data_IF_060745690873
#
_entry.id   IF_060745690873
#
_cell.length_a   1.000
_cell.length_b   1.000
_cell.length_c   1.000
_cell.angle_alpha   90.00
_cell.angle_beta   90.00
_cell.angle_gamma   90.00
#
_symmetry.space_group_name_H-M   'P 1'
#
loop_
_entity.id
_entity.type
_entity.pdbx_description
1 polymer ?
#
# COMPACT_ATOMS: atom_id res chain seq x y z
N UNK A 1 -6.65 21.81 -16.35
CA UNK A 1 -6.94 21.03 -14.80
C UNK A 1 -5.89 19.88 -15.03
N UNK A 2 -4.74 19.90 -13.85
CA UNK A 2 -3.80 18.99 -13.84
C UNK A 2 -4.18 17.75 -13.52
N UNK A 3 -4.07 16.55 -14.34
CA UNK A 3 -4.92 15.04 -13.53
C UNK A 3 -3.71 14.39 -12.64
N UNK A 4 -4.53 14.91 -11.47
CA UNK A 4 -3.88 14.01 -10.11
C UNK A 4 -4.20 12.75 -9.87
N UNK A 5 -3.33 12.38 -9.27
CA UNK A 5 -3.44 10.51 -8.63
C UNK A 5 -3.07 10.61 -7.32
N UNK A 6 -4.34 10.32 -6.48
CA UNK A 6 -3.59 10.50 -5.07
C UNK A 6 -3.31 9.19 -4.54
N UNK A 7 -2.30 8.46 -3.87
CA UNK A 7 -1.64 7.59 -3.39
C UNK A 7 -1.72 7.12 -2.03
N UNK A 8 -2.56 6.20 -1.50
CA UNK A 8 -2.48 6.09 0.13
C UNK A 8 -1.85 4.77 0.62
N UNK A 9 -0.66 4.91 1.08
CA UNK A 9 -0.05 3.36 1.68
C UNK A 9 0.70 3.33 3.02
N UNK A 10 0.34 1.87 3.54
CA UNK A 10 0.43 1.27 4.54
C UNK A 10 1.01 -0.10 4.59
N UNK A 11 1.81 -0.23 5.70
CA UNK A 11 2.68 -1.26 5.60
C UNK A 11 2.98 -1.44 7.68
N UNK A 12 2.76 -2.75 7.66
CA UNK A 12 2.79 -3.91 8.63
C UNK A 12 3.56 -4.92 9.16
N UNK A 13 4.33 -5.05 10.06
CA UNK A 13 4.92 -6.63 9.96
C UNK A 13 4.57 -7.12 11.67
N UNK A 14 4.59 -8.24 12.03
CA UNK A 14 4.12 -8.82 13.19
C UNK A 14 5.41 -9.58 13.56
N UNK A 15 6.27 -8.49 14.44
CA UNK A 15 7.61 -8.61 14.62
C UNK A 15 8.66 -8.25 14.37
N UNK A 16 9.86 -8.25 14.60
CA UNK A 16 11.07 -8.16 13.85
C UNK A 16 12.27 -8.12 13.79
N UNK A 17 11.99 -9.64 12.83
CA UNK A 17 11.44 -9.98 11.94
C UNK A 17 9.94 -11.02 12.31
N UNK A 18 9.56 -11.02 11.22
CA UNK A 18 8.16 -11.39 11.12
C UNK A 18 6.79 -11.56 10.13
N UNK A 19 5.57 -12.03 10.17
CA UNK A 19 4.79 -12.00 8.91
C UNK A 19 4.92 -10.58 9.09
N UNK A 20 4.50 -10.18 8.02
CA UNK A 20 4.50 -8.75 7.32
C UNK A 20 3.67 -8.60 5.87
N UNK A 21 2.76 -6.87 5.63
CA UNK A 21 2.63 -6.82 4.05
C UNK A 21 2.11 -5.55 4.39
N UNK A 22 1.92 -5.38 3.20
CA UNK A 22 1.59 -3.57 2.83
C UNK A 22 0.14 -3.32 2.17
N UNK A 23 -0.44 -2.13 1.51
CA UNK A 23 -1.53 -2.22 1.07
C UNK A 23 -1.31 -0.34 0.60
N UNK A 24 -1.70 -0.45 -0.78
CA UNK A 24 -1.64 0.62 -1.66
C UNK A 24 -3.07 1.00 -2.08
N UNK A 25 -3.60 2.22 -1.86
CA UNK A 25 -4.78 2.31 -2.90
C UNK A 25 -4.42 3.89 -3.94
N UNK A 26 -4.56 3.71 -5.40
CA UNK A 26 -4.13 4.68 -5.95
C UNK A 26 -5.73 5.02 -6.38
N UNK A 27 -6.21 6.42 -6.27
CA UNK A 27 -7.16 6.86 -6.85
C UNK A 27 -6.90 8.27 -8.07
N UNK A 28 -7.61 7.87 -9.02
CA UNK A 28 -7.43 9.65 -10.16
C UNK A 28 -8.36 10.55 -9.57
N UNK A 29 -7.84 11.67 -8.95
CA UNK A 29 -9.23 12.84 -8.31
C UNK A 29 -10.06 12.87 -9.52
N UNK A 30 -11.10 12.86 -9.06
CA UNK A 30 -12.22 13.35 -10.11
C UNK A 30 -12.61 12.73 -11.22
N UNK A 31 -12.02 11.40 -11.15
CA UNK A 31 -12.32 10.51 -11.65
C UNK A 31 -12.84 9.34 -11.27
N UNK A 32 -13.69 8.19 -11.64
CA UNK A 32 -14.19 6.95 -10.73
C UNK A 32 -13.28 5.85 -10.41
N UNK A 33 -11.76 6.04 -11.63
CA UNK A 33 -10.75 4.72 -11.28
C UNK A 33 -10.45 5.14 -10.28
N UNK A 34 -10.41 3.58 -9.55
CA UNK A 34 -9.78 3.14 -8.15
C UNK A 34 -9.10 1.81 -8.51
N UNK A 35 -7.70 1.62 -7.83
CA UNK A 35 -6.94 0.34 -7.74
C UNK A 35 -5.89 0.04 -6.88
N UNK A 36 -6.68 -1.10 -6.22
CA UNK A 36 -5.80 -1.62 -5.04
C UNK A 36 -4.83 -2.49 -5.17
N UNK A 37 -3.54 -2.23 -4.60
CA UNK A 37 -2.46 -3.36 -4.37
C UNK A 37 -2.48 -3.99 -3.06
N UNK A 38 -1.95 -5.08 -2.80
CA UNK A 38 -1.83 -5.61 -1.54
C UNK A 38 -0.73 -6.79 -1.69
N UNK A 39 0.48 -7.57 -0.83
CA UNK A 39 0.96 -8.24 -0.92
C UNK A 39 1.67 -8.86 0.56
N UNK A 40 1.59 -9.95 0.93
CA UNK A 40 2.32 -10.46 2.30
C UNK A 40 3.50 -11.43 2.18
N UNK A 41 4.13 -11.32 2.84
CA UNK A 41 5.39 -12.16 3.66
C UNK A 41 5.70 -12.84 4.70
N UNK A 42 6.24 -14.04 4.40
CA UNK A 42 6.31 -14.80 5.51
C UNK A 42 7.24 -14.22 6.43
N UNK A 43 8.23 -13.43 6.31
CA UNK A 43 9.41 -13.12 6.45
C UNK A 43 9.56 -11.67 6.43
N UNK A 44 9.40 -10.60 6.89
CA UNK A 44 9.78 -9.64 6.39
C UNK A 44 10.28 -8.46 8.18
N UNK A 45 10.86 -7.53 7.95
CA UNK A 45 10.84 -6.61 8.64
C UNK A 45 10.05 -5.06 8.91
N UNK A 46 9.87 -4.31 10.12
CA UNK A 46 8.91 -2.94 9.59
C UNK A 46 10.04 -2.23 9.43
N UNK A 47 10.98 -2.38 8.92
CA UNK A 47 12.00 -1.36 8.12
C UNK A 47 12.07 -1.48 7.05
N UNK A 48 11.10 -2.32 5.89
CA UNK A 48 11.26 -2.34 4.51
C UNK A 48 10.52 -1.03 3.86
#
# INVERSE_FOLDING_TARGET
MQEQVRIYTDGAARGNPGPGGYGIVMEWVGKSYKKEFAQGFKHTTNNR
#
